data_IF_701895442053
#
_entry.id   IF_701895442053
#
_cell.length_a   1.000
_cell.length_b   1.000
_cell.length_c   1.000
_cell.angle_alpha   90.00
_cell.angle_beta   90.00
_cell.angle_gamma   90.00
#
_symmetry.space_group_name_H-M   'P 1'
#
loop_
_entity.id
_entity.type
_entity.pdbx_description
1 polymer ?
#
# COMPACT_ATOMS: atom_id res chain seq x y z
N UNK A 1 25.76 11.62 -13.00
CA UNK A 1 24.68 11.09 -13.26
C UNK A 1 24.11 10.22 -12.29
N UNK A 2 24.83 8.71 -11.92
CA UNK A 2 24.59 7.81 -10.77
C UNK A 2 24.92 8.46 -9.58
N UNK A 3 25.91 9.55 -9.02
CA UNK A 3 25.98 10.10 -7.81
C UNK A 3 24.46 10.27 -7.29
N UNK A 4 23.59 11.10 -8.46
CA UNK A 4 22.41 11.88 -7.82
C UNK A 4 21.59 10.56 -7.63
N UNK A 5 21.39 9.27 -8.50
CA UNK A 5 20.79 8.63 -8.17
C UNK A 5 21.02 7.81 -6.81
N UNK A 6 22.02 7.27 -6.59
CA UNK A 6 22.53 6.88 -5.34
C UNK A 6 22.32 7.79 -4.35
N UNK A 7 22.25 8.99 -4.12
CA UNK A 7 21.79 10.12 -3.63
C UNK A 7 20.03 10.17 -3.27
N UNK A 8 19.30 9.72 -4.21
CA UNK A 8 17.55 9.61 -4.46
C UNK A 8 17.55 8.43 -3.42
N UNK A 9 18.34 7.26 -3.88
CA UNK A 9 18.02 5.78 -3.61
C UNK A 9 18.83 6.09 -1.36
N UNK A 10 19.61 6.64 -1.40
CA UNK A 10 19.87 7.08 -0.16
C UNK A 10 18.61 7.89 1.03
N UNK A 11 18.65 8.45 0.09
CA UNK A 11 17.34 9.21 1.36
C UNK A 11 15.95 8.78 1.47
N UNK A 12 15.87 8.13 0.38
CA UNK A 12 14.54 6.95 0.27
C UNK A 12 14.67 5.89 1.04
N UNK A 13 15.85 5.12 1.58
CA UNK A 13 16.54 4.34 2.95
C UNK A 13 16.08 4.91 4.10
N UNK A 14 16.80 6.09 4.23
CA UNK A 14 16.45 6.87 5.87
C UNK A 14 15.04 7.14 5.82
N UNK A 15 14.28 7.56 4.67
CA UNK A 15 12.92 8.29 5.16
C UNK A 15 12.21 6.80 5.39
N UNK A 16 11.93 5.96 4.72
CA UNK A 16 11.95 4.25 4.65
C UNK A 16 12.00 3.75 6.39
N UNK A 17 13.04 3.95 6.55
CA UNK A 17 13.74 3.94 8.12
C UNK A 17 12.69 3.67 9.28
N UNK A 18 12.31 5.05 9.33
CA UNK A 18 11.02 6.21 10.21
C UNK A 18 10.27 5.40 10.47
N UNK A 19 9.03 5.32 9.54
CA UNK A 19 8.00 4.47 9.48
C UNK A 19 8.38 2.80 10.32
N UNK A 20 9.52 2.73 10.14
CA UNK A 20 9.46 1.17 10.23
C UNK A 20 9.97 0.89 11.77
N UNK A 21 10.38 2.19 12.28
CA UNK A 21 11.19 2.77 13.59
C UNK A 21 9.73 2.65 15.05
N UNK A 22 9.17 3.78 13.89
CA UNK A 22 7.94 4.24 14.75
C UNK A 22 7.28 3.51 15.44
N UNK A 23 6.62 2.33 15.67
CA UNK A 23 5.66 1.58 16.29
C UNK A 23 5.87 1.19 17.61
N UNK A 24 7.53 1.30 17.59
CA UNK A 24 8.46 0.65 18.99
C UNK A 24 8.80 2.06 19.71
N UNK A 25 9.28 3.41 19.29
CA UNK A 25 9.17 4.32 19.69
C UNK A 25 8.07 5.28 20.10
N UNK A 26 7.08 5.23 19.33
CA UNK A 26 5.74 5.89 19.74
C UNK A 26 4.72 5.31 19.93
N UNK A 27 4.88 3.84 20.16
CA UNK A 27 3.95 2.96 20.69
C UNK A 27 2.28 3.08 20.32
N UNK A 28 1.63 3.12 21.47
CA UNK A 28 0.12 2.94 21.46
C UNK A 28 -0.65 3.85 20.40
N UNK A 29 -0.36 5.25 20.61
CA UNK A 29 -0.75 6.31 19.45
C UNK A 29 -0.47 6.26 17.94
N UNK A 30 0.83 5.70 17.76
CA UNK A 30 1.39 5.26 16.23
C UNK A 30 0.71 4.02 16.15
N UNK A 31 0.36 3.41 16.30
CA UNK A 31 -0.82 1.99 16.11
C UNK A 31 -1.85 2.63 15.93
N UNK A 32 -2.64 3.07 17.15
CA UNK A 32 -4.15 3.67 16.30
C UNK A 32 -4.12 4.57 15.02
N UNK A 33 -2.99 4.98 14.79
CA UNK A 33 -2.90 6.36 13.57
C UNK A 33 -2.84 5.28 12.38
N UNK A 34 -1.92 4.27 12.61
CA UNK A 34 -1.57 3.42 11.44
C UNK A 34 -2.52 2.41 11.51
N UNK A 35 -3.49 1.94 12.45
CA UNK A 35 -4.72 0.97 12.14
C UNK A 35 -5.56 2.07 11.43
N UNK A 36 -6.17 3.22 11.48
CA UNK A 36 -7.01 4.26 10.92
C UNK A 36 -6.47 4.26 9.06
N UNK A 37 -4.84 4.81 9.22
CA UNK A 37 -4.94 4.08 8.12
C UNK A 37 -4.45 2.69 6.66
N UNK A 38 -4.43 2.26 7.73
CA UNK A 38 -4.25 0.46 7.10
C UNK A 38 -5.68 0.44 6.73
N UNK A 39 -6.84 0.22 7.70
CA UNK A 39 -8.05 0.25 7.76
C UNK A 39 -9.20 1.19 6.50
N UNK A 40 -8.33 2.46 6.45
CA UNK A 40 -8.88 3.51 5.28
C UNK A 40 -7.92 2.86 3.87
N UNK A 41 -6.90 2.45 3.76
CA UNK A 41 -6.33 1.93 2.62
C UNK A 41 -6.85 0.62 2.18
N UNK A 42 -7.55 -0.15 2.95
CA UNK A 42 -8.23 -1.25 2.89
C UNK A 42 -9.22 -1.44 2.43
N UNK A 43 -10.48 -0.17 2.55
CA UNK A 43 -11.81 0.33 2.40
C UNK A 43 -11.60 0.51 1.24
N UNK A 44 -9.78 1.62 0.67
CA UNK A 44 -9.63 1.65 -1.28
C UNK A 44 -9.92 1.06 -1.95
N UNK A 45 -9.30 -0.29 -1.68
CA UNK A 45 -9.40 -1.19 -2.33
C UNK A 45 -10.38 -2.01 -3.45
N UNK A 46 -11.68 -1.96 -2.81
CA UNK A 46 -12.50 -1.98 -3.52
C UNK A 46 -13.21 -1.06 -4.80
N UNK A 47 -12.59 0.08 -4.64
CA UNK A 47 -12.79 0.97 -5.11
C UNK A 47 -11.94 1.60 -6.38
N UNK A 48 -10.72 0.89 -5.85
CA UNK A 48 -9.94 0.82 -7.17
C UNK A 48 -9.83 -0.37 -8.35
N UNK A 49 -10.39 -1.54 -7.63
CA UNK A 49 -10.79 -2.48 -8.47
C UNK A 49 -11.74 -1.49 -9.27
N UNK A 50 -12.93 -1.27 -8.67
CA UNK A 50 -14.10 -0.72 -9.44
C UNK A 50 -13.68 0.83 -10.61
N UNK A 51 -12.73 1.25 -10.57
CA UNK A 51 -12.30 1.87 -11.17
C UNK A 51 -11.00 1.56 -12.55
N UNK A 52 -10.24 0.74 -11.89
CA UNK A 52 -9.76 0.03 -13.25
C UNK A 52 -10.64 -0.25 -14.04
N UNK A 53 -11.98 -0.95 -13.85
CA UNK A 53 -12.48 -1.76 -14.56
C UNK A 53 -13.65 -0.49 -15.15
N UNK A 54 -14.01 0.50 -14.66
CA UNK A 54 -14.73 1.32 -15.43
C UNK A 54 -13.46 2.21 -16.04
N UNK A 55 -12.58 2.38 -15.92
CA UNK A 55 -11.40 2.66 -17.42
C UNK A 55 -11.41 1.79 -18.23
N UNK A 56 -11.31 0.56 -18.08
CA UNK A 56 -11.50 -0.68 -18.93
C UNK A 56 -12.34 -0.23 -20.11
N UNK A 57 -13.39 -0.16 -19.36
CA UNK A 57 -15.09 -0.37 -19.99
C UNK A 57 -14.68 1.19 -20.72
N UNK A 58 -14.81 1.99 -20.24
CA UNK A 58 -14.54 3.52 -20.90
C UNK A 58 -14.02 3.72 -22.25
N UNK A 59 -12.49 2.89 -22.17
CA UNK A 59 -11.78 2.81 -23.13
C UNK A 59 -12.20 1.96 -23.98
N UNK A 60 -13.00 0.42 -23.73
CA UNK A 60 -13.43 -0.38 -24.79
C UNK A 60 -14.68 0.37 -25.60
N UNK A 61 -15.79 1.14 -24.88
CA UNK A 61 -16.26 2.22 -25.14
C UNK A 61 -15.98 3.14 -26.56
N UNK A 62 -14.52 3.41 -26.01
CA UNK A 62 -13.64 4.23 -27.21
C UNK A 62 -13.20 3.80 -28.27
N UNK A 63 -12.79 2.63 -27.73
CA UNK A 63 -12.38 1.75 -29.04
C UNK A 63 -13.17 1.01 -29.91
N UNK A 64 -14.94 1.65 -29.61
CA UNK A 64 -15.82 0.73 -30.61
C UNK A 64 -16.12 -1.00 -30.61
N UNK A 65 -15.45 -1.50 -29.56
CA UNK A 65 -15.40 -2.66 -29.36
C UNK A 65 -16.70 -3.28 -28.69
N UNK A 66 -16.91 -2.46 -27.94
CA UNK A 66 -18.23 -2.75 -26.84
C UNK A 66 -19.39 -2.57 -27.62
N UNK A 67 -19.32 -1.09 -28.43
CA UNK A 67 -20.14 -0.45 -28.86
C UNK A 67 -21.13 -1.47 -29.78
N UNK A 68 -19.96 -2.07 -30.73
CA UNK A 68 -20.46 -3.75 -30.98
C UNK A 68 -21.51 -4.58 -30.89
N UNK A 69 -21.37 -4.93 -29.60
CA UNK A 69 -21.86 -5.99 -28.93
C UNK A 69 -22.73 -5.98 -28.26
N UNK A 70 -23.84 -5.86 -27.87
CA UNK A 70 -25.28 -5.48 -27.16
C UNK A 70 -24.77 -6.62 -26.10
N UNK A 71 -24.42 -7.64 -25.92
CA UNK A 71 -24.27 -8.90 -25.53
C UNK A 71 -22.88 -8.47 -23.99
N UNK A 72 -21.90 -8.02 -24.74
CA UNK A 72 -20.85 -8.01 -23.75
C UNK A 72 -20.84 -6.70 -23.19
N UNK A 73 -21.97 -5.53 -23.58
CA UNK A 73 -22.52 -4.49 -23.26
C UNK A 73 -23.02 -4.90 -21.88
N UNK A 74 -24.10 -5.44 -21.65
CA UNK A 74 -25.31 -5.90 -21.10
C UNK A 74 -24.17 -6.93 -20.06
N UNK A 75 -23.61 -7.48 -20.30
CA UNK A 75 -22.64 -8.12 -19.14
C UNK A 75 -21.87 -7.35 -18.34
N UNK A 76 -21.07 -6.63 -18.85
CA UNK A 76 -20.15 -6.12 -18.18
C UNK A 76 -20.77 -4.54 -17.11
N UNK A 77 -22.32 -4.03 -17.90
CA UNK A 77 -23.03 -3.74 -16.74
C UNK A 77 -23.56 -4.82 -15.01
N UNK A 78 -23.84 -5.73 -15.53
CA UNK A 78 -24.09 -6.82 -14.71
C UNK A 78 -23.61 -7.06 -13.75
N UNK A 79 -21.74 -7.30 -14.91
CA UNK A 79 -20.89 -7.70 -13.55
C UNK A 79 -20.51 -6.15 -12.84
N UNK A 80 -20.34 -4.76 -13.20
CA UNK A 80 -20.31 -3.39 -11.82
C UNK A 80 -21.14 -3.72 -11.00
N UNK A 81 -22.99 -3.85 -11.25
CA UNK A 81 -23.61 -3.86 -10.27
C UNK A 81 -23.79 -4.81 -9.34
N UNK A 82 -22.86 -6.17 -9.33
CA UNK A 82 -22.67 -6.69 -8.74
C UNK A 82 -21.31 -6.93 -7.81
N UNK A 83 -20.19 -5.98 -8.56
CA UNK A 83 -18.86 -5.62 -7.76
C UNK A 83 -20.18 -4.68 -6.94
N UNK A 84 -20.44 -3.61 -7.60
CA UNK A 84 -20.94 -2.68 -6.30
C UNK A 84 -21.64 -3.29 -5.04
N UNK A 85 -22.43 -4.33 -5.58
CA UNK A 85 -23.22 -5.22 -4.27
C UNK A 85 -22.18 -5.57 -3.09
N UNK A 86 -21.05 -6.23 -3.71
CA UNK A 86 -20.39 -7.00 -3.06
C UNK A 86 -19.15 -6.18 -2.19
N UNK A 87 -18.91 -5.27 -2.97
CA UNK A 87 -18.02 -4.14 -2.38
C UNK A 87 -18.09 -3.97 -1.08
N UNK A 88 -19.22 -4.31 -0.11
CA UNK A 88 -19.65 -3.99 1.59
C UNK A 88 -19.40 -5.14 1.85
N UNK A 89 -18.98 -6.38 1.38
CA UNK A 89 -18.89 -7.92 2.14
C UNK A 89 -17.35 -7.53 1.58
N UNK A 90 -16.39 -7.73 0.96
CA UNK A 90 -15.13 -7.57 0.25
C UNK A 90 -14.75 -6.15 1.33
N UNK A 91 -14.96 -5.49 1.54
CA UNK A 91 -14.68 -4.65 2.47
C UNK A 91 -14.54 -5.22 4.11
N UNK A 92 -15.64 -5.71 4.75
CA UNK A 92 -15.72 -6.79 5.96
C UNK A 92 -14.86 -8.28 5.54
N UNK A 93 -14.84 -8.46 5.07
CA UNK A 93 -13.97 -9.60 4.68
C UNK A 93 -12.37 -9.08 4.58
N UNK A 94 -12.09 -8.44 4.17
CA UNK A 94 -10.47 -7.65 4.16
C UNK A 94 -9.78 -7.21 5.76
N UNK A 95 -11.35 -6.45 6.24
CA UNK A 95 -10.84 -6.03 7.89
C UNK A 95 -10.76 -6.87 8.91
N UNK A 96 -11.52 -8.18 8.29
CA UNK A 96 -11.47 -9.57 9.91
C UNK A 96 -10.10 -10.24 8.80
N UNK A 97 -9.65 -10.51 8.07
CA UNK A 97 -9.38 -11.44 7.48
C UNK A 97 -7.75 -10.93 7.21
N UNK A 98 -7.39 -9.57 7.30
CA UNK A 98 -6.31 -8.91 6.70
C UNK A 98 -6.24 -7.80 7.82
N UNK A 99 -6.56 -6.82 8.08
CA UNK A 99 -6.49 -5.65 9.20
C UNK A 99 -6.39 -5.93 10.55
N UNK A 100 -7.63 -7.09 10.99
CA UNK A 100 -7.51 -7.25 12.44
C UNK A 100 -6.10 -8.43 12.29
N UNK A 101 -5.55 -9.84 12.20
CA UNK A 101 -4.58 -9.89 12.34
C UNK A 101 -2.91 -9.15 12.03
N UNK A 102 -3.07 -7.99 10.89
CA UNK A 102 -1.64 -7.49 11.27
C UNK A 102 -1.71 -6.53 12.52
N UNK A 103 -2.89 -6.26 12.61
CA UNK A 103 -2.76 -4.95 13.72
C UNK A 103 -2.51 -5.85 14.94
N UNK A 104 -3.28 -6.85 15.30
CA UNK A 104 -2.70 -8.02 16.79
C UNK A 104 -1.64 -8.17 16.51
N UNK A 105 -1.08 -8.91 15.36
CA UNK A 105 0.33 -8.94 15.07
C UNK A 105 1.09 -7.60 15.97
N UNK A 106 1.16 -6.61 15.37
CA UNK A 106 1.71 -5.44 15.68
C UNK A 106 1.60 -4.54 17.06
N UNK A 107 0.51 -5.02 17.78
CA UNK A 107 0.18 -4.67 19.01
C UNK A 107 0.69 -5.59 20.10
N UNK A 108 0.27 -6.63 20.19
CA UNK A 108 0.51 -7.81 20.84
C UNK A 108 1.98 -8.27 20.90
N UNK A 109 2.90 -8.72 19.65
CA UNK A 109 4.13 -8.95 19.63
C UNK A 109 5.29 -7.73 19.78
N UNK A 110 5.76 -7.69 21.00
CA UNK A 110 6.70 -6.72 21.19
C UNK A 110 8.25 -7.63 20.10
N UNK A 111 8.26 -8.81 19.95
CA UNK A 111 8.87 -9.29 18.93
C UNK A 111 9.04 -8.74 17.32
N UNK A 112 8.00 -8.42 16.96
CA UNK A 112 7.53 -7.69 15.77
C UNK A 112 8.47 -6.38 15.82
N UNK A 113 7.62 -5.82 16.77
CA UNK A 113 8.24 -4.39 17.17
C UNK A 113 9.30 -4.15 17.20
N UNK A 114 10.21 -4.74 17.67
CA UNK A 114 11.92 -5.10 18.00
C UNK A 114 12.40 -5.52 17.15
N UNK A 115 12.19 -6.28 15.97
CA UNK A 115 12.24 -7.02 14.82
C UNK A 115 12.35 -5.45 13.52
N UNK A 116 11.15 -5.04 13.42
CA UNK A 116 11.42 -3.07 12.67
C UNK A 116 12.22 -2.84 13.29
N UNK A 117 11.91 -2.45 14.06
CA UNK A 117 13.42 -1.74 14.38
C UNK A 117 14.70 -1.79 14.47
N UNK A 118 15.05 -3.15 14.44
CA UNK A 118 16.69 -3.44 14.19
C UNK A 118 16.28 -3.91 12.53
N UNK A 119 15.33 -4.11 11.19
CA UNK A 119 15.69 -3.83 10.40
C UNK A 119 15.87 -2.21 9.77
N UNK A 120 14.58 -1.62 10.63
CA UNK A 120 14.66 0.16 10.30
C UNK A 120 16.41 0.38 10.65
N UNK A 121 16.99 0.23 12.29
CA UNK A 121 18.44 0.41 12.22
C UNK A 121 19.33 0.41 11.18
N UNK A 122 19.35 -1.33 10.71
CA UNK A 122 19.81 -1.64 9.64
C UNK A 122 20.07 -1.47 8.06
N UNK A 123 18.71 -0.84 7.78
CA UNK A 123 18.51 0.04 6.60
C UNK A 123 19.22 1.14 6.58
N UNK A 124 18.73 1.91 8.08
CA UNK A 124 19.30 3.32 8.04
C UNK A 124 20.68 3.71 7.91
N UNK A 125 21.96 2.77 8.56
CA UNK A 125 23.12 2.19 8.84
C UNK A 125 23.76 2.02 6.79
N UNK A 126 23.07 1.27 6.87
CA UNK A 126 23.33 0.86 5.21
C UNK A 126 23.20 2.31 3.98
N UNK A 127 21.48 3.14 4.36
CA UNK A 127 21.90 4.34 3.52
C UNK A 127 23.02 5.53 4.21
N UNK A 128 22.89 5.60 5.14
CA UNK A 128 24.44 6.26 6.00
C UNK A 128 25.86 5.87 5.03
N UNK A 129 26.08 4.72 4.98
CA UNK A 129 27.09 4.46 4.25
C UNK A 129 27.34 4.63 2.83
N UNK A 130 25.94 4.57 1.85
CA UNK A 130 26.02 5.11 1.01
C UNK A 130 25.92 6.33 0.93
N UNK A 131 25.63 7.20 1.65
CA UNK A 131 25.80 8.49 1.62
C UNK A 131 27.12 9.08 1.86
N UNK A 132 27.89 8.19 2.52
CA UNK A 132 29.53 8.39 2.97
C UNK A 132 30.11 8.68 1.73
N UNK A 133 29.52 6.94 1.05
CA UNK A 133 30.68 6.66 -0.32
C UNK A 133 30.02 7.93 -1.21
N UNK A 134 28.86 8.40 -1.64
CA UNK A 134 28.32 9.57 -2.10
C UNK A 134 29.04 10.88 -2.21
N UNK A 135 29.23 11.42 -0.87
CA UNK A 135 30.14 12.56 -0.51
C UNK A 135 31.74 12.90 -0.99
N UNK A 136 32.76 11.56 -0.73
CA UNK A 136 33.54 11.14 -0.83
C UNK A 136 34.01 11.62 -2.69
N UNK A 137 32.90 10.90 -3.13
CA UNK A 137 33.00 10.98 -4.86
C UNK A 137 32.18 11.56 -5.38
N UNK A 138 31.80 12.58 -4.96
CA UNK A 138 30.70 13.69 -5.18
C UNK A 138 32.15 14.75 -5.38
#
# INVERSE_FOLDING_TARGET
>A
MWIKILSIISISFQFITFPLAAPEILGKEWLKKTEVLIRNSIKTIPFIILFVLGIGIGLGFSFGVIKQNKLITIILVIVIIIMSLLRKKITLFLDSKIVLPILNKLIISDNLRFSLLKIAAFLFTIAFILQIIIIVYS
#
